data_IF_845836324632
#
_entry.id   IF_845836324632
#
_cell.length_a   1.000
_cell.length_b   1.000
_cell.length_c   1.000
_cell.angle_alpha   90.00
_cell.angle_beta   90.00
_cell.angle_gamma   90.00
#
_symmetry.space_group_name_H-M   'P 1'
#
loop_
_entity.id
_entity.type
_entity.pdbx_description
1 polymer ?
#
# COMPACT_ATOMS: atom_id res chain seq x y z
N UNK A 1 22.00 7.19 13.14
CA UNK A 1 21.21 7.69 12.24
C UNK A 1 21.46 7.31 10.88
N UNK A 2 20.96 7.06 10.20
CA UNK A 2 21.15 6.50 8.64
C UNK A 2 22.07 7.56 7.45
N UNK A 3 22.93 6.72 7.29
CA UNK A 3 24.11 7.24 6.12
C UNK A 3 22.95 7.47 5.05
N UNK A 4 23.02 8.81 4.42
CA UNK A 4 22.17 8.88 3.70
C UNK A 4 23.24 9.42 1.97
N UNK A 5 24.42 8.93 2.32
CA UNK A 5 25.20 9.25 1.05
C UNK A 5 25.08 8.88 -0.18
N UNK A 6 24.31 7.29 0.11
CA UNK A 6 24.13 7.05 -1.31
C UNK A 6 22.94 7.03 -1.58
N UNK A 7 22.36 8.32 -1.31
CA UNK A 7 21.29 9.05 -1.93
C UNK A 7 21.54 10.28 -2.79
N UNK A 8 23.12 10.34 -2.69
CA UNK A 8 23.76 11.43 -3.34
C UNK A 8 23.40 11.50 -5.19
N UNK A 9 23.71 10.39 -5.55
CA UNK A 9 23.48 10.61 -6.97
C UNK A 9 22.16 9.76 -7.70
N UNK A 10 21.03 10.04 -6.71
CA UNK A 10 19.56 9.40 -6.74
C UNK A 10 18.83 10.70 -7.08
N UNK A 11 17.84 10.64 -8.02
CA UNK A 11 16.48 11.21 -7.88
C UNK A 11 15.54 11.05 -6.82
N UNK A 12 16.26 11.10 -5.72
CA UNK A 12 15.24 10.56 -4.07
C UNK A 12 15.08 11.74 -3.46
N UNK A 13 16.32 12.40 -3.04
CA UNK A 13 16.20 13.70 -2.07
C UNK A 13 15.12 14.32 -2.59
N UNK A 14 13.97 14.93 -3.42
CA UNK A 14 13.29 15.55 -2.76
C UNK A 14 12.35 14.52 -2.40
N UNK A 15 12.39 13.42 -2.04
CA UNK A 15 11.03 12.82 -1.68
C UNK A 15 11.22 12.22 -0.15
N UNK A 16 12.78 12.59 0.23
CA UNK A 16 12.94 12.50 2.01
C UNK A 16 12.52 13.77 2.44
N UNK A 17 12.02 14.61 2.09
CA UNK A 17 11.52 16.02 2.72
C UNK A 17 10.10 15.51 3.04
N UNK A 18 9.77 15.72 4.55
CA UNK A 18 8.72 15.31 5.12
C UNK A 18 7.50 16.52 4.59
N UNK A 19 7.02 16.04 3.41
CA UNK A 19 5.53 17.14 3.31
C UNK A 19 4.25 16.03 3.29
N UNK A 20 4.27 15.67 4.58
CA UNK A 20 2.87 15.03 5.75
C UNK A 20 1.91 16.02 5.67
N UNK A 21 2.92 17.31 5.59
CA UNK A 21 2.08 18.72 5.90
C UNK A 21 0.86 18.95 4.69
N UNK A 22 1.39 18.19 3.34
CA UNK A 22 0.96 19.03 2.30
C UNK A 22 -0.56 18.08 1.88
N UNK A 23 -0.62 16.87 2.38
CA UNK A 23 -1.13 15.81 2.13
C UNK A 23 -2.83 16.36 3.04
N UNK A 24 -2.95 17.05 4.00
CA UNK A 24 -4.06 17.98 4.62
C UNK A 24 -4.45 18.43 3.77
N UNK A 25 -5.11 19.43 2.33
CA UNK A 25 -6.03 19.88 2.48
C UNK A 25 -6.78 19.79 2.84
N UNK A 26 -7.60 20.74 3.48
CA UNK A 26 -8.97 20.64 4.35
C UNK A 26 -10.12 21.32 2.50
N UNK A 27 -11.22 20.41 3.21
CA UNK A 27 -12.27 20.74 2.10
C UNK A 27 -12.75 22.04 2.32
N UNK A 28 -12.46 22.71 1.51
CA UNK A 28 -12.12 24.17 1.48
C UNK A 28 -13.43 24.74 1.57
N UNK A 29 -14.84 23.76 1.16
CA UNK A 29 -15.91 24.00 1.56
C UNK A 29 -16.90 23.19 2.75
N UNK A 30 -17.01 24.61 3.33
CA UNK A 30 -18.04 24.13 4.89
C UNK A 30 -19.36 23.19 4.32
N UNK A 31 -19.84 23.56 3.38
CA UNK A 31 -21.01 22.82 2.46
C UNK A 31 -20.85 21.20 2.48
N UNK A 32 -19.86 20.94 1.79
CA UNK A 32 -19.49 19.88 1.49
C UNK A 32 -19.04 19.46 2.30
N UNK A 33 -18.07 19.69 3.77
CA UNK A 33 -17.81 18.47 4.76
C UNK A 33 -19.33 18.18 5.38
N UNK A 34 -20.45 18.84 5.47
CA UNK A 34 -21.50 18.83 6.53
C UNK A 34 -22.43 17.72 5.68
N UNK A 35 -22.29 17.60 3.98
CA UNK A 35 -22.49 16.61 3.25
C UNK A 35 -22.09 15.52 3.47
N UNK A 36 -20.58 15.44 3.69
CA UNK A 36 -19.84 14.07 3.83
C UNK A 36 -19.73 13.80 5.27
N UNK A 37 -20.04 14.38 6.25
CA UNK A 37 -20.52 14.02 7.35
C UNK A 37 -21.65 12.97 7.53
N UNK A 38 -22.95 13.52 6.73
CA UNK A 38 -24.08 13.08 6.66
C UNK A 38 -24.15 11.95 5.81
N UNK A 39 -23.18 11.25 4.83
CA UNK A 39 -22.85 10.41 4.53
C UNK A 39 -22.22 9.44 5.14
N UNK A 40 -21.40 10.14 5.89
CA UNK A 40 -20.73 8.91 6.49
C UNK A 40 -21.62 8.36 7.78
N UNK A 41 -22.21 9.20 8.34
CA UNK A 41 -23.26 8.72 9.56
C UNK A 41 -24.39 7.67 9.01
N UNK A 42 -24.46 7.83 7.26
CA UNK A 42 -25.64 6.94 6.56
C UNK A 42 -25.09 5.75 6.56
N UNK A 43 -23.72 5.51 5.87
CA UNK A 43 -23.15 4.48 5.99
C UNK A 43 -23.06 3.46 6.78
N UNK A 44 -22.09 4.43 7.91
CA UNK A 44 -22.41 3.67 9.38
C UNK A 44 -23.24 2.85 9.74
N UNK A 45 -24.90 3.62 9.49
CA UNK A 45 -26.17 3.11 10.40
C UNK A 45 -26.99 1.51 9.20
N UNK A 46 -25.77 1.24 7.67
CA UNK A 46 -26.45 0.67 6.79
C UNK A 46 -26.17 -0.92 7.49
N UNK A 47 -27.03 -1.72 6.98
CA UNK A 47 -26.62 -3.46 6.85
C UNK A 47 -25.99 -3.34 5.99
N UNK A 48 -25.08 -4.60 6.33
CA UNK A 48 -24.27 -5.58 5.13
C UNK A 48 -24.95 -5.79 3.93
N UNK A 49 -26.47 -6.01 3.73
CA UNK A 49 -26.64 -6.33 2.51
C UNK A 49 -27.31 -4.72 1.63
N UNK A 50 -27.54 -3.79 2.63
CA UNK A 50 -28.10 -2.50 1.73
C UNK A 50 -26.80 -2.26 1.33
N UNK A 51 -25.29 -1.98 2.30
CA UNK A 51 -24.04 -1.53 1.38
C UNK A 51 -23.83 -2.57 0.11
N UNK A 52 -23.99 -3.95 -0.06
CA UNK A 52 -23.38 -4.69 -1.39
C UNK A 52 -24.43 -4.38 -2.10
N UNK A 53 -25.65 -3.76 -1.96
CA UNK A 53 -26.89 -3.38 -3.20
C UNK A 53 -26.30 -1.92 -3.35
N UNK A 54 -26.11 -0.69 -2.75
CA UNK A 54 -25.45 0.30 -2.95
C UNK A 54 -24.35 0.31 -3.66
N UNK A 55 -23.02 -0.96 -3.36
CA UNK A 55 -22.14 -0.77 -4.34
C UNK A 55 -22.63 -1.87 -5.88
N UNK A 56 -23.07 -2.46 -5.70
CA UNK A 56 -23.50 -3.25 -6.81
C UNK A 56 -24.38 -2.26 -7.97
N UNK A 57 -25.12 -1.24 -7.66
CA UNK A 57 -25.77 -0.59 -8.25
C UNK A 57 -24.72 0.62 -8.66
N UNK A 58 -23.69 0.63 -8.01
CA UNK A 58 -22.45 1.67 -8.85
C UNK A 58 -21.31 0.97 -9.24
N UNK A 59 -21.50 -0.16 -9.87
CA UNK A 59 -20.53 -1.16 -10.12
C UNK A 59 -19.23 -1.41 -9.60
N UNK A 60 -19.19 -1.18 -8.26
CA UNK A 60 -18.42 -1.29 -6.96
C UNK A 60 -17.73 -2.75 -6.78
N UNK A 61 -16.89 -3.78 -6.32
CA UNK A 61 -16.69 -5.10 -5.76
C UNK A 61 -17.29 -4.88 -4.41
N UNK A 62 -18.19 -6.18 -4.73
CA UNK A 62 -18.69 -6.16 -3.00
C UNK A 62 -17.49 -6.94 -2.18
N UNK A 63 -16.41 -7.06 -2.64
CA UNK A 63 -15.52 -8.12 -2.17
C UNK A 63 -14.88 -7.57 -0.49
N UNK A 64 -14.73 -8.34 0.06
CA UNK A 64 -13.81 -8.36 1.60
C UNK A 64 -14.71 -8.38 2.66
N UNK A 65 -14.09 -7.81 3.59
CA UNK A 65 -14.86 -7.48 5.18
C UNK A 65 -15.99 -6.37 4.58
N UNK A 66 -16.78 -6.13 5.84
CA UNK A 66 -17.91 -5.80 5.70
C UNK A 66 -17.07 -3.89 6.22
N UNK A 67 -16.14 -4.16 6.90
CA UNK A 67 -15.26 -2.35 7.27
C UNK A 67 -14.48 -2.00 5.44
N UNK A 68 -14.38 -2.93 4.88
CA UNK A 68 -13.77 -2.64 3.33
C UNK A 68 -14.99 -2.39 2.68
N UNK A 69 -16.12 -2.85 2.78
CA UNK A 69 -17.19 -2.55 1.82
C UNK A 69 -17.61 -1.47 2.40
N UNK A 70 -17.56 -1.04 3.12
CA UNK A 70 -17.97 0.63 4.11
C UNK A 70 -16.73 1.95 3.36
N UNK A 71 -16.08 1.84 4.09
CA UNK A 71 -14.88 2.30 3.39
C UNK A 71 -14.55 2.62 1.81
N UNK A 72 -15.23 1.35 0.88
CA UNK A 72 -15.21 1.58 -0.32
C UNK A 72 -16.09 2.71 -0.83
N UNK A 73 -17.34 2.60 -0.04
CA UNK A 73 -18.57 3.13 -0.12
C UNK A 73 -18.75 4.80 0.42
N UNK A 74 -18.12 5.26 1.59
CA UNK A 74 -17.64 6.43 1.69
C UNK A 74 -16.70 7.07 1.13
N UNK A 75 -15.37 6.48 0.15
CA UNK A 75 -14.49 6.97 -0.91
C UNK A 75 -15.44 7.31 -2.05
N UNK A 76 -16.13 6.46 -2.33
CA UNK A 76 -17.17 6.45 -3.76
C UNK A 76 -17.67 8.30 -3.48
N UNK A 77 -18.29 8.33 -2.11
CA UNK A 77 -19.71 9.54 -1.47
C UNK A 77 -18.30 10.84 -1.94
N UNK A 78 -17.19 10.50 -1.02
CA UNK A 78 -16.34 11.17 -0.70
C UNK A 78 -15.92 11.99 -2.30
N UNK A 79 -15.97 11.28 -3.17
CA UNK A 79 -14.92 11.45 -4.26
C UNK A 79 -16.23 12.23 -4.75
N UNK A 80 -17.20 11.82 -4.77
CA UNK A 80 -18.77 12.31 -5.70
C UNK A 80 -19.07 13.79 -5.45
N UNK A 81 -18.55 13.71 -4.15
CA UNK A 81 -18.65 15.43 -3.26
C UNK A 81 -17.84 16.45 -3.80
N UNK A 82 -16.54 16.12 -3.96
CA UNK A 82 -15.43 16.42 -4.56
C UNK A 82 -15.41 16.68 -5.77
N UNK A 83 -16.15 16.10 -6.58
CA UNK A 83 -15.91 16.25 -8.22
C UNK A 83 -17.31 17.31 -8.66
N UNK A 84 -17.80 17.94 -7.86
CA UNK A 84 -17.80 19.57 -8.12
C UNK A 84 -17.06 20.82 -8.57
N UNK A 85 -15.73 20.64 -8.07
CA UNK A 85 -14.70 21.39 -8.26
C UNK A 85 -13.52 20.18 -8.57
N UNK A 86 -13.24 19.47 -9.79
CA UNK A 86 -12.22 18.64 -10.22
C UNK A 86 -11.97 17.54 -9.90
N UNK A 87 -12.05 16.23 -10.56
CA UNK A 87 -11.71 15.16 -9.97
C UNK A 87 -10.83 14.99 -8.87
N UNK A 88 -11.60 14.94 -7.47
CA UNK A 88 -10.70 14.37 -6.50
C UNK A 88 -9.73 13.31 -6.46
N UNK A 89 -10.26 12.28 -7.70
CA UNK A 89 -9.22 11.19 -7.75
C UNK A 89 -7.78 11.84 -9.11
N UNK A 90 -7.83 13.11 -9.65
CA UNK A 90 -6.92 13.84 -10.30
C UNK A 90 -6.07 14.78 -9.65
N UNK A 91 -6.78 15.49 -7.95
CA UNK A 91 -6.24 15.87 -7.75
C UNK A 91 -5.81 15.56 -6.11
N UNK A 92 -5.12 14.30 -5.98
CA UNK A 92 -4.11 13.53 -5.28
C UNK A 92 -3.31 14.32 -6.81
N UNK A 93 -2.43 15.34 -6.39
CA UNK A 93 -1.40 15.84 -7.67
C UNK A 93 -0.68 14.04 -7.26
N UNK A 94 -0.83 12.72 -8.06
CA UNK A 94 0.39 11.42 -7.32
C UNK A 94 1.73 12.22 -8.47
N UNK A 95 1.99 12.58 -6.86
CA UNK A 95 3.28 13.15 -7.51
C UNK A 95 4.62 11.50 -7.70
N UNK A 96 4.64 10.53 -7.66
CA UNK A 96 4.34 10.16 -8.36
C UNK A 96 4.05 9.40 -9.49
N UNK A 97 5.21 8.94 -10.73
CA UNK A 97 4.52 8.19 -11.93
C UNK A 97 4.11 6.96 -11.29
N UNK A 98 4.73 6.73 -10.78
CA UNK A 98 5.19 4.97 -10.53
C UNK A 98 5.63 4.57 -8.98
N UNK A 99 4.79 3.58 -8.42
CA UNK A 99 5.30 2.63 -7.23
C UNK A 99 5.93 1.95 -7.52
N UNK A 100 7.29 1.71 -6.80
CA UNK A 100 7.91 0.15 -6.31
C UNK A 100 7.38 -0.69 -5.35
N UNK A 101 6.68 -1.75 -5.26
CA UNK A 101 6.65 -2.51 -4.56
C UNK A 101 7.01 -3.44 -3.86
N UNK A 102 7.71 -3.92 -2.50
CA UNK A 102 9.03 -4.17 -1.99
C UNK A 102 8.59 -5.28 -1.52
N UNK A 103 8.53 -6.06 -1.21
CA UNK A 103 8.24 -7.34 -0.24
C UNK A 103 9.64 -8.26 0.05
N UNK A 104 10.09 -8.08 1.10
CA UNK A 104 11.05 -9.20 1.43
C UNK A 104 11.16 -10.55 2.00
N UNK A 105 11.47 -11.45 1.83
CA UNK A 105 11.93 -12.43 2.44
C UNK A 105 13.18 -12.77 3.02
N UNK A 106 12.80 -13.33 4.48
CA UNK A 106 14.30 -13.12 5.63
C UNK A 106 14.68 -14.77 6.09
N UNK A 107 15.72 -14.98 6.37
CA UNK A 107 16.45 -15.70 7.12
C UNK A 107 15.13 -15.67 8.12
N UNK A 108 14.88 -17.29 8.51
CA UNK A 108 14.36 -17.22 9.97
C UNK A 108 14.17 -18.34 10.51
N UNK A 109 13.79 -18.43 11.64
CA UNK A 109 14.16 -19.80 12.96
C UNK A 109 13.15 -20.02 14.31
N UNK A 110 12.33 -20.70 14.04
CA UNK A 110 11.26 -20.93 14.73
C UNK A 110 12.14 -20.79 16.56
N UNK A 111 12.83 -21.64 16.99
CA UNK A 111 13.25 -21.85 17.74
C UNK A 111 14.38 -20.89 18.67
N UNK A 112 14.20 -19.23 18.21
CA UNK A 112 15.49 -18.72 18.15
C UNK A 112 14.78 -16.83 18.21
N UNK A 113 13.20 -17.36 18.53
CA UNK A 113 12.72 -16.07 18.38
C UNK A 113 13.34 -14.75 18.06
N UNK A 114 12.76 -13.35 18.53
CA UNK A 114 12.88 -12.24 18.08
C UNK A 114 14.33 -11.93 17.87
N UNK A 115 15.39 -12.75 18.65
CA UNK A 115 16.88 -12.63 18.80
C UNK A 115 17.52 -13.25 17.29
N UNK A 116 16.79 -13.33 16.73
CA UNK A 116 17.18 -14.29 15.67
C UNK A 116 18.07 -13.34 14.26
N UNK A 117 18.90 -13.26 13.91
CA UNK A 117 19.51 -12.42 13.02
C UNK A 117 19.05 -12.51 11.95
N UNK A 118 18.13 -11.92 11.50
CA UNK A 118 17.54 -11.79 9.92
C UNK A 118 18.61 -10.75 8.99
N UNK A 119 18.47 -12.12 7.45
CA UNK A 119 19.36 -11.55 7.00
C UNK A 119 18.15 -11.30 5.40
N UNK A 120 18.15 -11.02 4.94
CA UNK A 120 17.58 -10.53 3.59
C UNK A 120 17.66 -11.53 2.52
N UNK A 121 16.74 -12.85 1.92
CA UNK A 121 16.87 -14.17 0.93
C UNK A 121 16.56 -13.72 0.09
N UNK A 122 15.11 -12.87 -0.11
CA UNK A 122 14.92 -12.85 -1.47
C UNK A 122 14.55 -11.10 -1.58
N UNK A 123 14.86 -10.45 -2.40
CA UNK A 123 14.52 -8.87 -3.08
C UNK A 123 13.72 -9.34 -4.37
N UNK A 124 12.16 -9.06 -4.07
CA UNK A 124 11.28 -9.41 -5.04
C UNK A 124 11.08 -7.14 -5.54
N UNK A 125 10.75 -6.71 -6.57
CA UNK A 125 10.27 -5.45 -6.74
C UNK A 125 9.21 -5.54 -7.68
N UNK A 126 8.09 -5.29 -7.65
CA UNK A 126 7.19 -4.93 -8.90
C UNK A 126 7.37 -3.21 -8.82
N UNK A 127 6.76 -2.77 -10.03
CA UNK A 127 7.00 -1.14 -10.18
C UNK A 127 5.13 -1.35 -11.45
N UNK A 128 4.56 -0.26 -10.26
CA UNK A 128 3.61 0.04 -10.86
C UNK A 128 3.18 1.13 -11.90
N UNK A 129 2.65 1.39 -12.65
CA UNK A 129 2.44 2.63 -13.36
C UNK A 129 1.28 3.32 -12.88
N UNK A 130 0.78 4.37 -12.70
CA UNK A 130 -0.37 4.65 -11.93
C UNK A 130 -1.26 5.23 -12.58
N UNK A 131 -0.20 5.84 -13.99
CA UNK A 131 -1.05 6.44 -14.67
C UNK A 131 -2.07 5.22 -15.40
N UNK A 132 -1.72 4.30 -15.89
CA UNK A 132 -2.18 2.85 -16.29
C UNK A 132 -2.64 1.95 -15.50
N UNK A 133 -2.39 2.07 -14.12
CA UNK A 133 -2.82 1.40 -13.25
C UNK A 133 -2.50 0.20 -13.88
N UNK A 134 -1.21 -0.20 -13.69
CA UNK A 134 -0.60 -1.50 -14.60
C UNK A 134 0.86 -1.85 -14.09
N UNK A 135 1.14 -2.90 -13.90
CA UNK A 135 2.49 -3.50 -13.24
C UNK A 135 3.25 -3.55 -14.60
N UNK A 136 4.33 -2.43 -15.00
CA UNK A 136 5.34 -2.36 -16.19
C UNK A 136 6.60 -2.94 -16.03
N UNK A 137 6.85 -3.61 -14.95
CA UNK A 137 8.31 -4.07 -14.67
C UNK A 137 8.01 -5.21 -13.18
N UNK A 138 9.26 -6.07 -13.30
CA UNK A 138 9.38 -6.83 -12.45
C UNK A 138 10.71 -7.10 -12.13
N UNK A 139 11.18 -6.94 -11.02
CA UNK A 139 12.81 -7.55 -10.63
C UNK A 139 12.63 -8.48 -8.93
N UNK A 140 13.38 -9.49 -9.63
CA UNK A 140 13.24 -10.51 -8.46
C UNK A 140 15.10 -11.17 -8.36
N UNK A 141 15.12 -11.09 -7.03
CA UNK A 141 17.28 -11.31 -6.96
C UNK A 141 16.99 -12.03 -5.45
N UNK A 142 17.14 -13.63 -5.71
CA UNK A 142 18.18 -14.16 -4.18
C UNK A 142 19.30 -13.37 -3.71
N UNK A 143 19.73 -13.14 -2.36
CA UNK A 143 20.45 -12.94 -1.72
C UNK A 143 20.99 -14.05 -0.84
N UNK A 144 22.13 -14.03 -1.14
CA UNK A 144 23.20 -15.15 0.02
C UNK A 144 23.41 -14.85 1.38
N UNK A 145 23.01 -15.10 2.43
CA UNK A 145 22.96 -14.71 3.34
C UNK A 145 24.60 -15.23 4.58
N UNK A 146 25.29 -14.28 5.14
CA UNK A 146 26.21 -14.52 5.42
C UNK A 146 26.50 -14.48 6.63
N UNK A 147 25.78 -14.28 7.35
CA UNK A 147 25.49 -14.72 9.48
C UNK A 147 25.22 -16.12 9.06
N UNK A 148 24.26 -16.26 8.43
CA UNK A 148 23.67 -18.12 8.79
C UNK A 148 23.39 -18.50 7.46
N UNK A 149 24.47 -18.95 7.06
CA UNK A 149 24.29 -19.58 5.65
C UNK A 149 23.63 -20.14 5.30
N UNK A 150 23.21 -21.32 5.82
CA UNK A 150 22.42 -22.80 6.10
C UNK A 150 21.20 -22.30 6.37
N UNK A 151 19.74 -22.25 5.95
CA UNK A 151 18.77 -21.69 5.80
C UNK A 151 18.08 -22.82 6.83
N UNK A 152 17.21 -22.90 7.67
CA UNK A 152 16.10 -23.61 8.56
C UNK A 152 15.66 -24.36 7.87
N UNK A 153 14.96 -25.26 8.02
CA UNK A 153 13.53 -25.93 7.87
C UNK A 153 12.61 -25.19 7.42
N UNK A 154 12.39 -24.90 8.68
CA UNK A 154 10.95 -23.58 8.83
C UNK A 154 10.57 -22.79 8.09
N UNK A 155 12.32 -22.52 7.64
CA UNK A 155 12.09 -20.52 6.81
C UNK A 155 12.16 -21.44 4.94
N UNK A 156 12.25 -22.15 5.13
CA UNK A 156 12.45 -23.30 3.79
C UNK A 156 11.63 -23.43 3.21
N UNK A 157 10.52 -24.23 4.96
CA UNK A 157 9.20 -24.60 4.45
C UNK A 157 8.19 -23.05 3.98
N UNK A 158 8.44 -21.77 5.05
CA UNK A 158 7.63 -20.70 5.01
C UNK A 158 7.67 -20.19 3.62
N UNK A 159 8.66 -20.11 3.05
CA UNK A 159 9.37 -18.94 1.96
C UNK A 159 9.57 -19.63 0.73
N UNK A 160 9.39 -21.30 1.00
CA UNK A 160 9.72 -21.77 -0.12
C UNK A 160 11.00 -21.59 -1.16
N UNK A 161 11.74 -20.82 -0.31
CA UNK A 161 13.57 -20.97 -0.96
C UNK A 161 14.54 -22.20 -0.59
N UNK A 162 14.69 -23.39 -1.59
CA UNK A 162 15.92 -23.82 -1.19
C UNK A 162 17.30 -23.77 -0.96
N UNK A 163 17.57 -24.48 -0.51
CA UNK A 163 19.55 -24.22 0.09
C UNK A 163 19.65 -25.25 -1.52
N UNK A 164 20.07 -24.09 -2.02
CA UNK A 164 21.23 -25.26 -3.18
C UNK A 164 22.47 -25.28 -2.55
N UNK A 165 23.15 -26.21 -2.74
CA UNK A 165 24.57 -26.67 -2.37
C UNK A 165 25.55 -26.08 -3.41
N UNK A 166 25.94 -24.96 -3.37
CA UNK A 166 27.08 -24.69 -4.16
C UNK A 166 28.92 -24.60 -3.01
#
# INVERSE_FOLDING_TARGET
TYDLDWLKNTNAKPFLTDERHLLKRPITDQGCQKRLSKYNGLVNRMTPEQIDEELRKRQLSTSGEIRIRRIRLKHYYKAQLTFGCENPLKMIQQHFEYIAVVDFEATCNINQGNNYPHEIIEFPIVLIDLQQQMIVDKFQSYCRPSIKPILSNFCTELTGIEQVCT
#
